data_IF_867316504567
#
_entry.id   IF_867316504567
#
_cell.length_a   1.000
_cell.length_b   1.000
_cell.length_c   1.000
_cell.angle_alpha   90.00
_cell.angle_beta   90.00
_cell.angle_gamma   90.00
#
_symmetry.space_group_name_H-M   'P 1'
#
loop_
_entity.id
_entity.type
_entity.pdbx_description
1 polymer ?
#
# COMPACT_ATOMS: atom_id res chain seq x y z
N UNK A 1 29.56 -1.06 7.98
CA UNK A 1 29.33 -2.05 8.19
C UNK A 1 27.64 -2.89 8.09
N UNK A 2 27.66 -4.02 6.98
CA UNK A 2 26.41 -4.63 6.80
C UNK A 2 25.96 -5.36 7.93
N UNK A 3 24.57 -5.25 8.75
CA UNK A 3 24.12 -6.37 9.46
C UNK A 3 22.68 -6.42 9.21
N UNK A 4 22.01 -6.99 9.79
CA UNK A 4 20.53 -7.00 10.26
C UNK A 4 20.40 -5.70 11.36
N UNK A 5 19.13 -5.25 11.17
CA UNK A 5 18.69 -4.12 11.76
C UNK A 5 17.50 -5.44 12.75
N UNK A 6 16.80 -4.58 14.12
CA UNK A 6 16.27 -5.20 15.03
C UNK A 6 15.14 -3.73 15.39
N UNK A 7 14.27 -4.29 16.27
CA UNK A 7 13.60 -2.90 16.70
C UNK A 7 14.08 -2.24 17.53
N UNK A 8 15.42 -2.29 18.20
CA UNK A 8 15.99 -1.52 18.43
C UNK A 8 16.64 -0.43 17.48
N UNK A 9 16.73 -0.55 16.47
CA UNK A 9 16.93 0.71 15.63
C UNK A 9 15.77 1.38 15.37
N UNK A 10 14.73 0.65 15.64
CA UNK A 10 13.74 1.72 14.75
C UNK A 10 13.31 2.91 14.83
N UNK A 11 14.26 3.58 15.57
CA UNK A 11 14.18 5.10 15.80
C UNK A 11 15.03 5.70 14.59
N UNK A 12 16.39 5.33 14.55
CA UNK A 12 16.97 5.48 13.50
C UNK A 12 16.91 4.73 11.90
N UNK A 13 16.29 4.00 12.03
CA UNK A 13 15.43 3.32 10.58
C UNK A 13 14.55 4.39 10.32
N UNK A 14 13.65 4.82 10.92
CA UNK A 14 12.60 6.29 10.85
C UNK A 14 13.47 7.39 10.30
N UNK A 15 14.75 7.87 10.93
CA UNK A 15 15.52 8.78 11.16
C UNK A 15 15.55 8.92 9.33
N UNK A 16 16.07 7.45 9.26
CA UNK A 16 17.24 7.69 7.94
C UNK A 16 16.07 7.53 6.30
N UNK A 17 15.05 6.54 6.78
CA UNK A 17 13.66 6.53 5.51
C UNK A 17 13.20 8.10 5.73
N UNK A 18 12.53 8.72 6.59
CA UNK A 18 12.10 10.04 6.17
C UNK A 18 13.14 11.01 6.00
N UNK A 19 14.52 11.14 6.17
CA UNK A 19 15.53 11.59 5.98
C UNK A 19 16.24 11.68 4.14
N UNK A 20 15.84 10.20 3.72
CA UNK A 20 15.74 9.79 2.47
C UNK A 20 14.60 10.55 1.42
N UNK A 21 13.63 10.20 2.25
CA UNK A 21 12.33 10.96 1.08
C UNK A 21 11.89 12.48 1.28
N UNK A 22 12.20 12.89 2.43
CA UNK A 22 12.48 14.65 2.58
C UNK A 22 13.02 15.21 1.71
N UNK A 23 14.67 14.69 1.21
CA UNK A 23 15.72 15.12 0.07
C UNK A 23 15.29 14.80 -1.16
N UNK A 24 14.37 13.51 -1.03
CA UNK A 24 14.12 13.80 -2.96
C UNK A 24 12.70 14.07 -3.14
N UNK A 25 11.73 14.44 -2.26
CA UNK A 25 10.69 15.75 -1.78
C UNK A 25 10.42 16.38 -0.79
N UNK A 26 10.55 17.41 -0.86
CA UNK A 26 10.59 18.09 0.56
C UNK A 26 9.00 18.04 1.30
N UNK A 27 8.13 17.94 0.02
CA UNK A 27 6.81 17.88 0.73
C UNK A 27 6.00 16.41 0.31
N UNK A 28 7.35 15.57 0.86
CA UNK A 28 6.77 14.02 1.17
C UNK A 28 6.16 14.06 2.69
N UNK A 29 5.18 13.28 3.05
CA UNK A 29 4.44 13.32 4.15
C UNK A 29 5.44 12.04 5.09
N UNK A 30 5.89 12.51 5.94
CA UNK A 30 6.71 11.90 6.49
C UNK A 30 6.20 10.64 7.39
N UNK A 31 6.81 9.40 7.50
CA UNK A 31 6.33 8.08 7.56
C UNK A 31 5.99 8.42 9.13
N UNK A 32 5.13 7.53 9.87
CA UNK A 32 5.27 7.58 11.90
C UNK A 32 6.24 6.27 11.98
N UNK A 33 6.96 6.00 13.38
CA UNK A 33 7.18 5.21 14.08
C UNK A 33 6.74 4.01 13.93
N UNK A 34 5.25 3.94 13.96
CA UNK A 34 4.19 2.92 13.67
C UNK A 34 4.73 1.96 12.49
N UNK A 35 4.82 2.79 11.07
CA UNK A 35 5.31 2.35 10.15
C UNK A 35 6.79 1.23 9.92
N UNK A 36 7.23 2.15 10.25
CA UNK A 36 9.22 1.25 10.56
C UNK A 36 8.88 0.00 11.45
N UNK A 37 8.04 0.00 12.59
CA UNK A 37 7.75 -0.90 13.18
C UNK A 37 6.72 -2.30 12.73
N UNK A 38 5.79 -1.78 11.62
CA UNK A 38 5.12 -2.89 10.56
C UNK A 38 6.23 -2.86 9.77
N UNK A 39 7.27 -2.71 9.17
CA UNK A 39 8.09 -3.28 7.93
C UNK A 39 9.00 -4.06 8.70
N UNK A 40 9.60 -3.99 9.98
CA UNK A 40 9.81 -4.78 10.50
C UNK A 40 9.25 -6.08 11.09
N UNK A 41 8.38 -5.94 11.27
CA UNK A 41 7.54 -7.33 11.62
C UNK A 41 6.78 -8.00 10.64
N UNK A 42 6.63 -7.04 8.80
CA UNK A 42 6.36 -7.87 7.99
C UNK A 42 4.93 -8.56 8.47
N UNK A 43 4.27 -8.83 7.22
CA UNK A 43 2.49 -9.46 7.49
C UNK A 43 2.71 -10.89 7.57
N UNK A 44 3.70 -11.81 6.75
CA UNK A 44 3.71 -13.10 7.41
C UNK A 44 4.44 -13.83 8.05
N UNK A 45 5.58 -13.22 7.85
CA UNK A 45 7.30 -13.61 8.36
C UNK A 45 7.84 -12.26 8.86
N UNK A 46 8.65 -11.91 9.73
CA UNK A 46 9.36 -10.76 10.23
C UNK A 46 10.73 -10.18 9.06
N UNK A 47 10.36 -9.04 8.48
CA UNK A 47 11.39 -8.70 7.18
C UNK A 47 12.78 -8.99 7.66
N UNK A 48 13.14 -9.35 6.74
CA UNK A 48 15.07 -9.46 6.80
C UNK A 48 15.40 -8.27 6.29
N UNK A 49 15.75 -7.16 7.38
CA UNK A 49 16.37 -5.69 7.22
C UNK A 49 17.55 -5.83 7.29
N UNK A 50 18.27 -5.59 6.00
CA UNK A 50 19.47 -4.92 6.17
C UNK A 50 19.57 -3.82 6.60
N UNK A 51 21.01 -3.00 6.89
CA UNK A 51 21.43 -1.85 7.31
C UNK A 51 22.43 -1.87 6.87
N UNK A 52 23.20 -0.61 6.39
CA UNK A 52 24.62 -0.34 5.89
C UNK A 52 24.78 0.96 6.89
N UNK A 53 25.46 0.00 8.45
CA UNK A 53 25.75 1.58 9.78
C UNK A 53 27.49 1.80 9.56
N UNK A 54 27.73 2.71 9.19
CA UNK A 54 28.65 3.71 9.41
C UNK A 54 28.62 4.49 10.49
N UNK A 55 29.02 4.40 11.57
CA UNK A 55 28.69 5.34 12.12
C UNK A 55 27.42 6.43 12.50
N UNK A 56 26.38 5.42 12.27
CA UNK A 56 25.08 5.74 12.05
C UNK A 56 24.37 4.69 10.82
N UNK A 57 23.30 4.61 11.09
CA UNK A 57 22.38 4.03 9.73
C UNK A 57 22.51 5.03 8.39
N UNK A 58 22.90 4.57 7.35
CA UNK A 58 23.14 4.98 6.18
C UNK A 58 22.16 4.71 4.86
N UNK A 59 21.89 3.41 5.25
CA UNK A 59 21.00 2.65 4.11
C UNK A 59 20.44 1.61 4.60
N UNK A 60 19.00 1.63 4.50
CA UNK A 60 18.68 0.60 4.79
C UNK A 60 17.20 -0.34 3.40
N UNK A 61 17.17 -1.15 3.55
CA UNK A 61 16.58 -2.25 2.80
C UNK A 61 15.70 -3.88 3.81
N UNK A 62 14.52 -3.36 3.87
CA UNK A 62 13.42 -3.88 4.11
C UNK A 62 12.88 -4.96 3.22
N UNK A 63 13.70 -6.16 3.39
CA UNK A 63 12.70 -7.70 2.54
C UNK A 63 11.58 -8.24 3.26
N UNK A 64 10.66 -7.68 3.04
CA UNK A 64 9.60 -7.96 2.88
C UNK A 64 9.42 -9.39 1.87
N UNK A 65 8.89 -10.55 2.62
CA UNK A 65 8.63 -11.39 1.97
C UNK A 65 6.92 -12.00 2.07
N UNK A 66 6.34 -12.25 0.75
CA UNK A 66 5.20 -13.18 0.94
C UNK A 66 5.36 -14.54 0.38
N UNK A 67 5.46 -15.66 0.88
CA UNK A 67 5.71 -16.80 0.43
C UNK A 67 4.28 -17.14 0.04
N UNK A 68 2.82 -17.01 0.20
CA UNK A 68 1.52 -17.62 -0.65
C UNK A 68 1.38 -16.91 -1.68
N UNK A 69 2.57 -15.97 -1.75
CA UNK A 69 1.91 -14.93 -3.41
C UNK A 69 3.36 -15.12 -4.14
N UNK A 70 4.61 -16.25 -4.20
CA UNK A 70 5.77 -16.04 -4.15
C UNK A 70 6.31 -14.93 -4.49
N UNK A 71 6.57 -13.85 -3.62
CA UNK A 71 6.70 -12.39 -3.66
C UNK A 71 7.62 -12.13 -2.81
N UNK A 72 8.63 -11.35 -3.18
CA UNK A 72 9.47 -10.34 -2.27
C UNK A 72 9.59 -9.23 -3.04
N UNK A 73 8.97 -7.98 -1.56
CA UNK A 73 8.75 -6.56 -2.01
C UNK A 73 10.34 -5.80 -1.64
N UNK A 74 11.51 -5.82 -1.85
CA UNK A 74 12.35 -5.04 -0.87
C UNK A 74 11.99 -3.35 -1.09
N UNK A 75 12.08 -2.37 0.44
CA UNK A 75 11.64 -1.33 0.27
C UNK A 75 13.08 -1.08 0.47
N UNK A 76 14.24 0.14 -0.07
CA UNK A 76 15.29 0.93 -0.05
C UNK A 76 15.61 2.09 -0.01
N UNK A 77 15.84 2.31 1.21
CA UNK A 77 16.15 3.91 1.42
C UNK A 77 17.70 4.41 1.85
N UNK A 78 18.21 5.51 1.16
CA UNK A 78 19.38 5.92 1.60
C UNK A 78 19.56 7.55 1.90
N UNK A 79 20.73 7.78 2.95
CA UNK A 79 20.97 8.73 3.21
C UNK A 79 22.70 8.97 3.16
N UNK A 80 22.72 8.28 3.04
CA UNK A 80 24.17 7.86 2.33
C UNK A 80 24.89 8.17 0.99
N UNK A 81 26.70 7.89 0.66
CA UNK A 81 26.93 8.48 -0.58
C UNK A 81 26.45 7.05 -1.55
N UNK A 82 26.65 7.49 -2.95
CA UNK A 82 26.13 6.55 -3.90
C UNK A 82 26.69 5.31 -4.05
N UNK A 83 28.00 5.04 -3.61
CA UNK A 83 28.81 3.83 -3.01
C UNK A 83 28.24 2.86 -1.77
N UNK A 84 27.48 3.24 -1.33
CA UNK A 84 27.40 2.82 0.36
C UNK A 84 26.08 2.17 -0.01
N UNK A 85 25.09 2.99 -1.00
CA UNK A 85 23.49 2.54 -1.61
C UNK A 85 23.92 1.70 -1.81
N UNK A 86 24.81 1.24 -3.32
CA UNK A 86 25.00 0.22 -4.11
C UNK A 86 25.42 -0.79 -3.15
N UNK A 87 26.92 -0.68 -2.38
CA UNK A 87 26.99 -1.74 -1.24
C UNK A 87 26.21 -2.55 -0.90
N UNK A 88 24.83 -1.64 -0.42
CA UNK A 88 24.11 -2.25 0.73
C UNK A 88 22.80 -3.05 -0.64
N UNK A 89 22.33 -2.59 -1.29
CA UNK A 89 21.90 -2.97 -2.63
C UNK A 89 22.44 -4.39 -3.53
N UNK A 90 23.50 -4.43 -3.52
CA UNK A 90 24.14 -5.63 -4.25
C UNK A 90 24.28 -6.48 -2.92
N UNK A 91 24.75 -6.61 -1.56
CA UNK A 91 24.48 -7.45 -0.39
C UNK A 91 22.99 -7.85 -0.52
N UNK A 92 21.53 -7.27 -0.78
CA UNK A 92 20.73 -7.73 -0.48
C UNK A 92 20.03 -8.30 -1.20
N UNK A 93 20.47 -8.07 -2.60
CA UNK A 93 19.93 -9.20 -4.00
C UNK A 93 20.95 -10.16 -3.84
N UNK A 94 22.16 -10.34 -3.58
CA UNK A 94 23.11 -11.58 -3.05
C UNK A 94 21.94 -12.39 -2.03
N UNK A 95 21.49 -11.85 -0.96
CA UNK A 95 20.70 -12.50 -0.18
C UNK A 95 19.56 -12.92 -0.79
N UNK A 96 18.82 -12.00 -1.77
CA UNK A 96 18.06 -12.84 -2.22
C UNK A 96 17.76 -13.43 -2.69
N UNK A 97 19.23 -13.66 -3.82
CA UNK A 97 19.61 -15.00 -4.97
C UNK A 97 19.74 -16.35 -4.33
N UNK A 98 20.27 -16.26 -3.09
CA UNK A 98 20.63 -17.15 -2.21
C UNK A 98 19.37 -17.57 -1.51
N UNK A 99 18.30 -16.64 -0.66
CA UNK A 99 17.30 -17.32 0.07
C UNK A 99 16.13 -17.07 -0.48
N UNK A 100 15.75 -16.47 -1.61
CA UNK A 100 14.23 -16.40 -2.21
C UNK A 100 14.31 -16.98 -4.07
N UNK A 101 15.10 -17.88 -4.09
CA UNK A 101 15.17 -18.27 -5.75
C UNK A 101 13.86 -18.48 -6.35
N UNK A 102 13.56 -18.06 -7.55
CA UNK A 102 12.17 -18.27 -7.93
C UNK A 102 10.80 -17.18 -7.86
N UNK A 103 11.64 -16.46 -7.00
CA UNK A 103 10.21 -15.06 -6.08
C UNK A 103 10.10 -14.20 -7.10
N UNK A 104 9.08 -13.73 -7.46
CA UNK A 104 8.94 -12.49 -8.14
C UNK A 104 9.95 -11.27 -7.08
N UNK A 105 10.31 -10.46 -7.63
CA UNK A 105 10.81 -9.62 -6.26
C UNK A 105 10.18 -7.94 -7.26
N UNK A 106 9.63 -7.57 -6.30
CA UNK A 106 8.99 -6.06 -6.50
C UNK A 106 9.68 -4.84 -6.04
N UNK A 107 10.25 -3.72 -6.40
CA UNK A 107 11.01 -2.47 -5.05
C UNK A 107 10.21 -1.53 -5.70
N UNK A 108 9.87 -0.11 -4.87
CA UNK A 108 9.13 1.02 -5.62
C UNK A 108 10.28 1.92 -4.72
N UNK A 109 10.07 3.11 -5.81
CA UNK A 109 10.39 4.51 -5.17
C UNK A 109 9.76 5.65 -6.00
N UNK A 110 9.88 7.06 -4.75
CA UNK A 110 9.32 7.51 -5.44
C UNK A 110 10.06 8.71 -7.02
N UNK A 111 9.32 8.24 -7.70
CA UNK A 111 9.49 8.35 -9.34
C UNK A 111 10.69 10.60 -9.62
N UNK A 112 10.54 10.94 -8.13
CA UNK A 112 11.65 11.95 -8.07
C UNK A 112 13.02 11.64 -8.06
N UNK A 113 13.46 10.51 -7.38
CA UNK A 113 14.76 9.98 -7.18
C UNK A 113 14.99 9.26 -8.15
N UNK A 114 15.77 10.22 -9.24
CA UNK A 114 16.72 9.72 -10.17
C UNK A 114 17.72 9.06 -9.89
N UNK A 115 18.37 9.25 -8.93
CA UNK A 115 19.52 8.40 -8.67
C UNK A 115 19.62 6.83 -7.92
N UNK A 116 18.31 6.52 -7.31
CA UNK A 116 17.89 5.15 -7.14
C UNK A 116 17.38 4.65 -8.37
N UNK A 117 16.03 5.25 -9.27
CA UNK A 117 15.78 4.49 -10.48
C UNK A 117 16.77 4.10 -11.24
N UNK A 118 18.00 5.19 -11.21
CA UNK A 118 19.04 4.51 -12.02
C UNK A 118 19.95 3.50 -11.55
N UNK A 119 20.26 3.37 -10.41
CA UNK A 119 20.84 1.97 -10.00
C UNK A 119 20.16 0.97 -9.76
N UNK A 120 18.59 1.32 -10.13
CA UNK A 120 18.05 -0.37 -10.23
C UNK A 120 18.16 -0.51 -11.79
N UNK A 121 17.61 0.47 -12.61
CA UNK A 121 17.97 -0.16 -14.01
C UNK A 121 19.49 -0.67 -14.17
N UNK A 122 20.17 0.40 -13.86
CA UNK A 122 21.82 -0.39 -13.76
C UNK A 122 22.25 -1.68 -13.40
N UNK A 123 21.53 -2.14 -12.14
CA UNK A 123 21.50 -3.42 -11.86
C UNK A 123 20.36 -4.90 -12.44
N UNK A 124 19.53 -4.37 -14.07
CA UNK A 124 19.09 -4.81 -14.09
C UNK A 124 17.56 -5.32 -13.84
N UNK A 125 16.96 -4.38 -12.96
CA UNK A 125 15.36 -4.14 -12.98
C UNK A 125 14.70 -3.84 -14.00
N UNK A 126 13.85 -4.37 -14.26
CA UNK A 126 12.82 -3.84 -15.46
C UNK A 126 11.69 -3.11 -15.19
N UNK A 127 11.43 -1.82 -15.17
CA UNK A 127 10.09 -0.91 -15.07
C UNK A 127 8.66 -1.94 -15.29
N UNK A 128 8.30 -2.03 -13.57
CA UNK A 128 6.97 -2.36 -13.79
C UNK A 128 5.87 -1.47 -13.88
N UNK A 129 5.50 -0.26 -13.14
CA UNK A 129 4.45 0.13 -13.42
C UNK A 129 4.36 1.70 -12.86
N UNK A 130 3.61 2.68 -13.11
CA UNK A 130 3.77 3.67 -11.65
C UNK A 130 2.34 3.70 -11.59
N UNK A 131 2.38 3.82 -9.77
CA UNK A 131 1.45 4.55 -8.78
C UNK A 131 1.38 5.25 -7.93
N UNK A 132 -0.04 5.75 -8.20
CA UNK A 132 -0.17 6.91 -7.50
C UNK A 132 -0.56 7.27 -6.08
N UNK A 133 0.06 7.68 -5.11
CA UNK A 133 -0.75 8.07 -3.71
C UNK A 133 -1.17 9.52 -4.51
N UNK A 134 -2.62 8.59 -3.93
CA UNK A 134 -3.41 10.62 -4.01
C UNK A 134 -4.17 10.54 -2.61
N UNK A 135 -4.75 11.75 -2.53
CA UNK A 135 -5.39 12.63 -1.61
C UNK A 135 -6.23 13.56 -2.06
N UNK A 136 -7.59 13.85 -1.63
CA UNK A 136 -8.36 14.58 -1.42
C UNK A 136 -8.73 15.14 -0.09
N UNK A 137 -8.64 16.74 -0.04
CA UNK A 137 -8.66 17.63 1.30
C UNK A 137 -8.97 18.80 0.33
N UNK A 138 -10.28 19.29 1.42
CA UNK A 138 -10.93 19.08 2.55
C UNK A 138 -12.07 17.32 1.70
N UNK A 139 -12.28 17.13 2.78
CA UNK A 139 -13.54 16.27 2.93
C UNK A 139 -14.51 16.51 3.51
N UNK A 140 -15.67 16.63 3.26
CA UNK A 140 -17.14 16.56 3.52
C UNK A 140 -17.83 15.87 4.40
N UNK A 141 -18.38 16.05 5.17
CA UNK A 141 -19.62 15.45 6.17
C UNK A 141 -20.72 15.28 4.95
N UNK A 142 -21.06 14.06 5.36
CA UNK A 142 -23.04 13.42 4.67
C UNK A 142 -22.55 12.40 3.85
N UNK A 143 -23.17 11.53 4.26
CA UNK A 143 -23.54 10.17 3.64
C UNK A 143 -23.93 10.58 2.48
N UNK A 144 -23.78 9.90 1.06
CA UNK A 144 -24.94 10.39 -0.07
C UNK A 144 -26.21 9.39 -0.31
N UNK A 145 -27.20 10.24 -1.12
CA UNK A 145 -27.98 9.75 -0.97
C UNK A 145 -28.03 8.18 -1.71
N UNK A 146 -28.36 7.35 -1.32
CA UNK A 146 -28.64 5.91 -2.51
C UNK A 146 -29.97 5.63 -3.24
N UNK A 147 -30.01 5.36 -4.68
CA UNK A 147 -30.78 4.49 -5.10
C UNK A 147 -31.67 3.37 -4.52
N UNK A 148 -32.61 3.56 -4.46
CA UNK A 148 -33.82 2.41 -3.77
C UNK A 148 -33.74 1.14 -3.93
N UNK A 149 -33.17 0.57 -4.81
CA UNK A 149 -32.24 -1.09 -5.14
C UNK A 149 -31.09 -1.48 -4.41
N UNK A 150 -30.18 0.20 -3.96
CA UNK A 150 -28.84 0.38 -3.73
C UNK A 150 -29.16 0.47 -1.95
N UNK A 151 -28.33 -0.65 -1.26
CA UNK A 151 -28.06 -0.32 0.19
C UNK A 151 -26.26 -0.64 0.20
N UNK A 152 -25.56 0.15 1.30
CA UNK A 152 -24.58 0.16 2.29
C UNK A 152 -24.35 -0.20 3.63
N UNK A 153 -24.10 -1.43 3.86
CA UNK A 153 -23.99 -1.62 5.35
C UNK A 153 -22.19 -1.82 5.54
N UNK A 154 -22.47 -1.51 6.85
CA UNK A 154 -21.40 -1.64 7.73
C UNK A 154 -21.03 -3.33 7.74
N UNK A 155 -19.58 -3.68 7.47
CA UNK A 155 -19.44 -4.58 7.59
C UNK A 155 -18.20 -5.29 8.84
N UNK A 156 -18.55 -6.14 9.46
CA UNK A 156 -17.78 -6.32 10.74
C UNK A 156 -16.42 -7.59 9.88
N UNK A 157 -15.30 -7.32 9.71
CA UNK A 157 -14.20 -8.39 9.49
C UNK A 157 -14.13 -9.54 9.94
N UNK A 158 -14.57 -9.56 10.98
CA UNK A 158 -14.58 -11.31 11.37
C UNK A 158 -15.98 -11.78 11.27
N UNK A 159 -16.92 -11.50 11.54
CA UNK A 159 -18.10 -11.92 11.06
C UNK A 159 -18.78 -12.07 9.81
N UNK A 160 -18.20 -10.79 9.14
CA UNK A 160 -18.26 -10.93 7.30
C UNK A 160 -17.06 -11.83 6.30
N UNK A 161 -16.29 -11.98 6.74
CA UNK A 161 -14.56 -12.37 6.81
C UNK A 161 -15.30 -12.81 5.26
N UNK A 162 -15.55 -13.79 5.47
CA UNK A 162 -15.74 -15.00 4.15
C UNK A 162 -16.28 -14.06 3.00
N UNK A 163 -17.80 -13.42 2.86
CA UNK A 163 -17.88 -12.63 2.08
C UNK A 163 -17.29 -11.04 1.60
N UNK A 164 -16.28 -10.41 2.23
CA UNK A 164 -15.32 -9.77 2.15
C UNK A 164 -14.78 -10.54 1.24
N UNK A 165 -13.51 -11.23 1.75
CA UNK A 165 -12.68 -12.19 0.99
C UNK A 165 -13.24 -12.26 -0.96
N UNK A 166 -14.69 -12.80 -0.50
CA UNK A 166 -14.84 -13.26 -1.81
C UNK A 166 -15.32 -12.15 -3.01
N UNK A 167 -15.42 -11.01 -2.33
CA UNK A 167 -15.88 -9.42 -3.09
C UNK A 167 -14.84 -9.58 -2.89
N UNK A 168 -13.31 -8.94 -2.64
CA UNK A 168 -12.37 -8.96 -2.95
C UNK A 168 -11.39 -9.49 -3.92
N UNK A 169 -11.66 -11.11 -3.75
CA UNK A 169 -10.88 -11.66 -4.80
C UNK A 169 -11.44 -11.75 -6.23
N UNK A 170 -12.89 -11.73 -6.44
CA UNK A 170 -14.04 -11.31 -7.63
C UNK A 170 -13.64 -10.38 -8.29
N UNK A 171 -13.90 -9.21 -7.16
CA UNK A 171 -13.63 -7.64 -8.01
C UNK A 171 -12.21 -7.95 -8.59
N UNK A 172 -11.09 -8.06 -7.79
CA UNK A 172 -9.36 -7.67 -7.79
C UNK A 172 -9.03 -9.12 -8.95
N UNK A 173 -9.88 -9.96 -9.75
CA UNK A 173 -9.44 -11.25 -10.04
C UNK A 173 -8.37 -10.51 -11.47
N UNK A 174 -9.08 -9.47 -12.21
CA UNK A 174 -8.12 -9.53 -13.31
C UNK A 174 -7.65 -8.51 -13.02
N UNK A 175 -7.25 -8.11 -11.89
CA UNK A 175 -6.02 -6.67 -11.19
C UNK A 175 -4.96 -7.03 -11.67
N UNK A 176 -3.75 -6.52 -12.17
CA UNK A 176 -2.70 -6.44 -12.57
C UNK A 176 -1.81 -7.04 -10.92
N UNK A 177 -1.00 -8.00 -11.14
CA UNK A 177 -0.29 -8.75 -10.06
C UNK A 177 -0.90 -8.90 -8.59
N UNK A 178 -2.99 -8.75 -9.11
CA UNK A 178 -3.45 -9.37 -7.57
C UNK A 178 -3.43 -10.76 -7.94
N UNK A 179 -3.02 -11.18 -6.54
CA UNK A 179 -2.96 -12.89 -6.21
C UNK A 179 -4.35 -12.82 -5.01
N UNK A 180 -4.77 -14.20 -5.08
CA UNK A 180 -5.86 -14.07 -3.91
C UNK A 180 -4.88 -15.17 -3.60
N UNK A 181 -5.33 -14.77 -1.79
CA UNK A 181 -5.14 -15.76 -1.03
C UNK A 181 -6.09 -16.58 -0.81
N UNK A 182 -6.00 -18.08 -0.18
CA UNK A 182 -7.24 -18.69 0.88
C UNK A 182 -7.54 -17.49 1.67
N UNK A 183 -9.06 -17.68 2.17
CA UNK A 183 -9.23 -17.01 3.22
C UNK A 183 -9.07 -16.78 4.35
N UNK A 184 -8.53 -17.93 5.14
CA UNK A 184 -7.49 -18.28 6.06
C UNK A 184 -6.11 -17.08 6.56
N UNK A 185 -5.29 -17.25 5.42
CA UNK A 185 -4.16 -16.29 5.44
C UNK A 185 -4.75 -14.75 5.04
N UNK A 186 -5.94 -14.43 3.85
CA UNK A 186 -6.19 -13.56 4.00
C UNK A 186 -7.05 -12.86 4.88
N UNK A 187 -7.30 -13.50 6.20
CA UNK A 187 -8.37 -12.85 7.04
C UNK A 187 -6.93 -12.64 8.13
N UNK A 188 -6.04 -13.29 8.57
CA UNK A 188 -5.20 -13.35 9.39
C UNK A 188 -3.96 -11.75 8.60
N UNK A 189 -4.15 -12.02 7.63
CA UNK A 189 -3.47 -10.76 7.42
C UNK A 189 -3.87 -9.30 7.56
N UNK A 190 -5.50 -9.10 7.15
CA UNK A 190 -6.18 -8.56 7.12
C UNK A 190 -6.31 -8.05 9.31
N UNK A 191 -6.55 -9.07 9.98
CA UNK A 191 -6.54 -8.79 11.19
C UNK A 191 -5.21 -8.29 11.62
N UNK A 192 -4.02 -8.69 11.27
CA UNK A 192 -2.88 -8.22 11.58
C UNK A 192 -2.46 -6.57 11.24
N UNK A 193 -3.01 -6.32 10.13
CA UNK A 193 -3.30 -4.83 9.77
C UNK A 193 -3.51 -3.78 10.88
N UNK A 194 -2.49 -2.98 11.89
CA UNK A 194 -2.84 -2.49 12.96
C UNK A 194 -3.36 -1.13 12.59
N UNK A 195 -3.42 -0.90 11.61
CA UNK A 195 -4.19 0.76 11.21
C UNK A 195 -5.27 0.48 10.86
N UNK A 196 -5.99 -0.87 10.50
CA UNK A 196 -7.37 -1.35 9.90
C UNK A 196 -8.18 -1.00 10.72
N UNK A 197 -9.20 0.36 9.71
CA UNK A 197 -10.30 0.79 10.11
C UNK A 197 -11.69 -0.37 10.74
N UNK A 198 -11.74 -1.08 11.41
CA UNK A 198 -13.02 -1.95 11.76
C UNK A 198 -14.49 -1.63 11.74
N UNK A 199 -14.02 -0.37 11.69
CA UNK A 199 -15.93 0.67 11.38
C UNK A 199 -15.87 1.24 9.75
N UNK A 200 -14.77 0.94 9.08
CA UNK A 200 -14.73 1.39 7.83
C UNK A 200 -14.52 0.56 6.94
N UNK A 201 -14.67 -0.77 6.76
CA UNK A 201 -15.43 -1.79 6.18
C UNK A 201 -17.00 -1.81 6.34
N UNK A 202 -17.34 -1.57 4.34
CA UNK A 202 -18.58 -1.69 3.73
C UNK A 202 -18.97 -2.46 2.77
N UNK A 203 -20.09 -3.05 2.76
CA UNK A 203 -20.93 -3.73 1.62
C UNK A 203 -21.86 -3.33 1.06
N UNK A 204 -21.84 -3.27 -0.83
CA UNK A 204 -22.79 -2.60 -1.07
C UNK A 204 -23.64 -3.58 -1.51
N UNK A 205 -24.86 -3.34 -1.85
CA UNK A 205 -25.74 -4.71 -2.30
C UNK A 205 -26.80 -4.04 -3.28
N UNK A 206 -27.04 -4.61 -4.63
CA UNK A 206 -27.90 -4.02 -5.45
C UNK A 206 -29.15 -4.88 -5.54
N UNK A 207 -30.13 -4.42 -5.49
CA UNK A 207 -31.45 -5.53 -5.21
C UNK A 207 -31.40 -6.69 -3.84
N UNK A 208 -31.16 -6.16 -2.71
CA UNK A 208 -30.12 -7.46 -1.53
C UNK A 208 -29.06 -8.09 -2.34
N UNK A 209 -28.45 -8.26 -3.50
CA UNK A 209 -27.44 -9.16 -3.66
C UNK A 209 -25.96 -8.14 -3.22
N UNK A 210 -25.04 -8.99 -2.80
CA UNK A 210 -23.71 -8.39 -2.39
C UNK A 210 -23.10 -8.11 -4.01
N UNK A 211 -22.56 -6.92 -3.80
CA UNK A 211 -22.01 -6.20 -5.25
C UNK A 211 -20.75 -5.46 -5.40
N UNK A 212 -20.43 -5.56 -4.10
CA UNK A 212 -19.16 -4.53 -4.09
C UNK A 212 -18.36 -4.20 -2.44
N UNK A 213 -17.53 -3.42 -2.33
CA UNK A 213 -16.61 -3.40 -1.26
C UNK A 213 -15.95 -2.07 -1.05
N UNK A 214 -16.17 -1.66 0.06
CA UNK A 214 -14.45 -0.32 0.40
C UNK A 214 -14.30 -1.06 1.59
N UNK A 215 -12.83 -1.44 2.21
CA UNK A 215 -12.27 -1.33 3.43
C UNK A 215 -11.53 -0.14 3.67
N UNK A 216 -11.38 0.47 4.43
CA UNK A 216 -10.33 1.44 4.70
C UNK A 216 -9.70 1.55 5.89
N UNK A 217 -8.66 2.31 6.48
CA UNK A 217 -7.81 2.39 7.71
C UNK A 217 -7.67 3.71 8.26
N UNK A 218 -6.76 3.57 9.00
CA UNK A 218 -6.25 5.03 9.64
C UNK A 218 -4.92 5.13 9.45
N UNK A 219 -4.80 4.84 8.63
CA UNK A 219 -2.93 5.00 8.16
C UNK A 219 -2.82 6.10 7.39
N UNK A 220 -3.33 7.30 7.67
CA UNK A 220 -2.74 8.50 8.05
C UNK A 220 -3.55 9.77 9.03
N UNK A 221 -3.58 8.78 10.18
CA UNK A 221 -4.19 9.35 11.19
C UNK A 221 -3.26 10.60 11.96
N UNK A 222 -2.41 10.65 11.60
CA UNK A 222 -0.91 11.11 12.06
C UNK A 222 -1.11 12.68 11.51
N UNK A 223 -1.59 12.65 10.32
CA UNK A 223 -2.05 13.76 9.38
C UNK A 223 -3.22 14.63 9.46
N UNK A 224 -4.27 13.81 10.52
CA UNK A 224 -5.65 13.71 10.33
C UNK A 224 -6.22 13.43 9.02
N UNK A 225 -6.13 12.10 8.67
CA UNK A 225 -6.45 11.77 7.37
C UNK A 225 -6.80 10.26 7.68
N UNK A 226 -7.73 9.37 6.67
CA UNK A 226 -8.21 8.37 6.77
C UNK A 226 -7.63 7.88 4.96
N UNK A 227 -7.91 6.29 5.13
CA UNK A 227 -7.08 5.69 4.08
C UNK A 227 -8.31 4.78 3.30
N UNK A 228 -8.44 4.71 2.37
CA UNK A 228 -8.81 3.38 1.14
C UNK A 228 -8.20 2.29 1.08
N UNK A 229 -7.88 1.21 1.79
CA UNK A 229 -7.39 0.20 1.34
C UNK A 229 -8.07 -0.47 0.17
N UNK A 230 -8.97 -0.77 -0.07
CA UNK A 230 -9.90 -1.54 -0.85
C UNK A 230 -11.29 -0.98 -1.43
N UNK A 231 -11.09 -0.98 -2.66
CA UNK A 231 -12.87 -0.76 -3.52
C UNK A 231 -12.66 -1.62 -4.70
N UNK A 232 -13.64 -2.06 -3.94
CA UNK A 232 -13.91 -2.91 -5.09
C UNK A 232 -15.46 -3.27 -6.14
N UNK A 233 -15.90 -3.66 -7.21
CA UNK A 233 -17.09 -3.61 -7.53
C UNK A 233 -17.10 -4.71 -8.54
N UNK A 234 -17.81 -5.74 -8.13
CA UNK A 234 -17.90 -6.88 -9.20
C UNK A 234 -18.42 -6.89 -10.10
N UNK A 235 -18.08 -7.26 -11.31
CA UNK A 235 -18.13 -7.09 -13.18
C UNK A 235 -19.42 -6.96 -13.27
N UNK A 236 -20.43 -7.77 -12.94
CA UNK A 236 -21.69 -7.43 -13.26
C UNK A 236 -22.58 -6.10 -12.39
N UNK A 237 -21.82 -5.67 -11.89
CA UNK A 237 -22.62 -4.32 -11.25
C UNK A 237 -21.63 -2.63 -11.66
N UNK A 238 -20.58 -3.25 -12.71
CA UNK A 238 -19.71 -2.01 -12.76
C UNK A 238 -20.15 -0.93 -14.01
N UNK A 239 -20.34 -0.09 -14.25
CA UNK A 239 -20.73 1.24 -14.80
C UNK A 239 -22.41 1.90 -13.94
N UNK A 240 -22.82 0.88 -13.14
CA UNK A 240 -24.19 1.63 -12.43
C UNK A 240 -23.69 2.68 -11.22
N UNK A 241 -22.53 3.51 -11.17
CA UNK A 241 -21.82 4.26 -10.03
C UNK A 241 -21.77 3.50 -9.02
N UNK A 242 -21.70 2.22 -8.78
CA UNK A 242 -21.65 1.93 -7.70
C UNK A 242 -20.11 2.07 -6.50
N UNK A 243 -19.05 2.40 -7.84
CA UNK A 243 -17.92 2.51 -7.32
C UNK A 243 -17.79 3.94 -6.45
N UNK A 244 -18.52 4.82 -7.42
CA UNK A 244 -18.62 6.33 -6.85
C UNK A 244 -19.43 6.50 -5.71
N UNK A 245 -20.66 5.89 -5.16
CA UNK A 245 -21.14 5.38 -4.32
C UNK A 245 -20.50 4.69 -3.02
N UNK A 246 -19.75 4.08 -3.25
CA UNK A 246 -18.43 3.69 -2.17
C UNK A 246 -17.85 4.20 -1.25
N UNK A 247 -16.97 5.18 -3.04
CA UNK A 247 -15.97 5.97 -2.42
C UNK A 247 -16.48 7.06 -1.60
N UNK A 248 -17.70 7.91 -2.34
CA UNK A 248 -18.26 8.99 -1.36
C UNK A 248 -19.03 8.55 0.49
N UNK A 249 -19.10 6.94 0.06
CA UNK A 249 -19.25 6.67 1.66
C UNK A 249 -18.09 6.39 2.41
N UNK A 250 -16.93 6.39 2.12
CA UNK A 250 -15.69 6.08 2.81
C UNK A 250 -15.04 7.15 3.07
N UNK A 251 -15.67 8.72 1.97
CA UNK A 251 -15.28 9.71 2.50
C UNK A 251 -16.11 10.47 3.67
N UNK A 252 -16.99 10.20 3.32
CA UNK A 252 -18.13 10.36 4.41
C UNK A 252 -18.33 10.04 6.01
N UNK A 253 -17.39 8.62 5.91
CA UNK A 253 -17.35 7.82 7.26
C UNK A 253 -15.72 8.33 7.58
N UNK A 254 -14.82 8.38 6.63
CA UNK A 254 -13.39 9.53 7.39
C UNK A 254 -13.64 11.23 7.70
N UNK A 255 -14.76 11.37 7.44
CA UNK A 255 -15.45 12.96 8.12
C UNK A 255 -15.94 12.75 9.02
N UNK A 256 -16.60 11.78 9.21
CA UNK A 256 -17.78 11.16 10.69
C UNK A 256 -16.58 11.04 11.50
N UNK A 257 -15.55 10.58 11.33
CA UNK A 257 -14.06 10.63 12.28
C UNK A 257 -13.49 11.56 12.73
N UNK A 258 -13.61 12.66 11.67
CA UNK A 258 -13.18 14.02 12.41
C UNK A 258 -12.18 14.13 11.26
N UNK A 259 -11.70 13.31 10.20
CA UNK A 259 -10.59 13.78 9.38
C UNK A 259 -10.48 15.05 8.77
N UNK A 260 -9.85 15.71 7.98
CA UNK A 260 -10.08 16.59 7.47
C UNK A 260 -9.57 16.12 5.51
N UNK A 261 -8.82 15.07 5.65
CA UNK A 261 -8.84 14.43 4.02
C UNK A 261 -8.65 12.79 4.19
N UNK A 262 -8.41 12.56 3.46
CA UNK A 262 -8.67 10.98 2.82
C UNK A 262 -7.55 10.50 1.54
N UNK A 263 -7.07 9.67 1.54
CA UNK A 263 -5.82 9.37 0.42
C UNK A 263 -6.01 7.40 0.31
N UNK A 264 -5.58 7.17 -1.02
CA UNK A 264 -5.72 6.30 -1.55
C UNK A 264 -4.58 5.93 -2.32
N UNK A 265 -3.91 4.55 -2.67
CA UNK A 265 -3.34 3.41 -3.84
C UNK A 265 -4.00 4.10 -4.99
N UNK A 266 -3.05 3.97 -6.39
CA UNK A 266 -3.58 3.63 -7.59
C UNK A 266 -2.98 3.04 -8.53
N UNK A 267 -2.95 2.20 -9.13
CA UNK A 267 -2.11 1.40 -10.39
C UNK A 267 -2.55 2.53 -11.49
N UNK A 268 -1.78 3.35 -12.33
CA UNK A 268 -1.79 4.21 -13.31
C UNK A 268 -2.74 3.36 -14.60
N UNK A 269 -1.55 1.97 -14.66
CA UNK A 269 -1.70 1.24 -15.99
C UNK A 269 -3.03 0.57 -15.85
N UNK A 270 -3.97 0.80 -14.58
CA UNK A 270 -5.45 -0.01 -14.48
C UNK A 270 -6.40 0.35 -15.46
N UNK A 271 -6.78 -0.80 -16.41
CA UNK A 271 -8.02 -0.16 -16.91
C UNK A 271 -9.31 -0.28 -16.76
N UNK A 272 -9.76 -0.23 -15.76
CA UNK A 272 -10.59 -0.68 -14.96
C UNK A 272 -11.65 0.81 -14.59
N UNK A 273 -11.02 2.06 -14.84
CA UNK A 273 -11.20 3.55 -14.89
C UNK A 273 -11.26 3.73 -13.50
N UNK A 274 -10.53 3.30 -12.61
CA UNK A 274 -10.60 4.02 -11.34
C UNK A 274 -9.72 5.18 -11.09
N UNK A 275 -8.42 5.32 -11.79
CA UNK A 275 -7.63 6.92 -12.00
C UNK A 275 -8.74 8.00 -12.13
N UNK A 276 -9.59 7.72 -13.40
CA UNK A 276 -10.49 8.93 -13.38
C UNK A 276 -11.80 8.90 -12.30
N UNK A 277 -12.26 7.75 -11.82
CA UNK A 277 -13.11 8.10 -10.81
C UNK A 277 -12.50 8.68 -9.48
N UNK A 278 -11.58 8.42 -9.31
CA UNK A 278 -10.62 9.15 -8.31
C UNK A 278 -10.64 10.63 -8.40
N UNK A 279 -10.23 10.92 -9.29
CA UNK A 279 -9.76 12.31 -10.00
C UNK A 279 -11.26 13.41 -10.46
N UNK A 280 -12.75 12.29 -10.78
CA UNK A 280 -13.77 13.14 -10.29
C UNK A 280 -14.02 12.81 -9.28
N UNK A 281 -13.63 12.60 -7.85
CA UNK A 281 -14.08 12.39 -7.04
C UNK A 281 -13.46 13.85 -5.70
N UNK A 282 -12.11 14.64 -7.10
CA UNK A 282 -11.62 15.39 -6.48
C UNK A 282 -10.17 15.11 -5.40
N UNK A 283 -9.61 13.70 -5.68
CA UNK A 283 -8.57 13.11 -5.26
C UNK A 283 -7.52 13.79 -6.42
N UNK A 284 -6.10 14.20 -5.87
CA UNK A 284 -4.99 14.70 -6.80
C UNK A 284 -3.98 13.97 -6.20
N UNK A 285 -3.14 13.36 -7.12
CA UNK A 285 -1.56 12.97 -6.27
C UNK A 285 -0.60 13.71 -5.76
N UNK A 286 -0.26 13.20 -5.01
CA UNK A 286 0.61 13.66 -4.00
C UNK A 286 1.91 13.08 -3.87
N UNK A 287 2.32 11.92 -4.10
CA UNK A 287 4.12 10.68 -5.15
C UNK A 287 3.33 10.31 -5.73
N UNK A 288 4.26 9.82 -6.71
CA UNK A 288 4.14 8.85 -7.32
C UNK A 288 5.43 7.78 -7.41
N UNK A 289 4.92 6.85 -7.02
CA UNK A 289 5.91 5.39 -7.01
C UNK A 289 5.70 5.26 -8.47
N UNK A 290 7.64 4.60 -8.21
CA UNK A 290 7.83 4.10 -9.73
C UNK A 290 8.34 2.47 -9.21
N UNK A 291 7.59 1.49 -9.68
CA UNK A 291 7.75 0.06 -9.18
C UNK A 291 9.08 -0.72 -10.58
N UNK A 292 9.81 -1.41 -10.53
CA UNK A 292 10.65 -2.38 -10.65
C UNK A 292 10.19 -3.69 -10.53
N UNK A 293 10.89 -4.74 -11.33
CA UNK A 293 10.61 -5.90 -10.85
C UNK A 293 11.62 -6.75 -11.95
N UNK A 294 12.08 -7.85 -11.40
CA UNK A 294 12.98 -9.13 -11.60
C UNK A 294 12.50 -10.27 -11.14
N UNK A 295 13.04 -11.32 -11.53
CA UNK A 295 13.29 -12.59 -11.19
C UNK A 295 14.23 -13.68 -10.36
N UNK A 296 14.07 -13.74 -9.80
CA UNK A 296 15.78 -14.21 -9.02
C UNK A 296 15.99 -16.04 -8.66
#
# INVERSE_FOLDING_TARGET
>A
MIRVATLDDAQELLDACNGHELRVDPDFEAMPLSEIIEFLNGYEEPAHTLVLDDGGIKAVMFIQTSTPRNRVEPDFFTIGTKAQSKQLFDAGFAWLEQNRKGFDVRTFCNKLDTELLAMFEESGLSFLRDYFKMVKEPIEKGFPDLPANISIEAADLRTNSQLLHRLEAESFAQHFGYMALDHDHWLAEKLAEPQLDHQGSFIAKVDGEPAGLLLSSDGRADVNGGWVDKLGVLEKYRGLGLGKLLLRWGIAHAADKGYRSIGLGVDTGNESGALQLYENQGFRPTVVWRGYSTTI
#
